data_IF_376306478488
#
_entry.id   IF_376306478488
#
_cell.length_a   1.000
_cell.length_b   1.000
_cell.length_c   1.000
_cell.angle_alpha   90.00
_cell.angle_beta   90.00
_cell.angle_gamma   90.00
#
_symmetry.space_group_name_H-M   'P 1'
#
loop_
_entity.id
_entity.type
_entity.pdbx_description
1 polymer ?
#
# COMPACT_ATOMS: atom_id res chain seq x y z
N UNK A 1 8.27 -6.45 -8.93
CA UNK A 1 7.70 -8.05 -9.01
C UNK A 1 7.67 -9.05 -7.88
N UNK A 2 8.84 -9.13 -6.56
CA UNK A 2 8.72 -9.71 -5.94
C UNK A 2 7.61 -9.79 -4.94
N UNK A 3 7.35 -8.27 -4.29
CA UNK A 3 6.21 -8.50 -3.59
C UNK A 3 5.15 -8.83 -4.19
N UNK A 4 4.12 -8.57 -5.39
CA UNK A 4 3.68 -9.37 -6.28
C UNK A 4 3.25 -10.53 -5.98
N UNK A 5 4.81 -11.37 -6.31
CA UNK A 5 4.71 -12.79 -6.91
C UNK A 5 4.48 -13.33 -4.99
N UNK A 6 5.19 -12.92 -4.09
CA UNK A 6 4.98 -13.27 -3.16
C UNK A 6 3.39 -13.11 -2.12
N UNK A 7 2.75 -12.01 -2.72
CA UNK A 7 1.68 -11.67 -2.21
C UNK A 7 0.36 -13.48 -3.13
N UNK A 8 0.46 -13.54 -4.64
CA UNK A 8 0.17 -14.57 -5.43
C UNK A 8 0.39 -15.57 -4.63
N UNK A 9 2.38 -15.92 -3.99
CA UNK A 9 1.93 -17.43 -3.54
C UNK A 9 1.25 -17.49 -2.31
N UNK A 10 0.98 -16.28 -1.03
CA UNK A 10 0.51 -16.05 0.24
C UNK A 10 -1.26 -16.28 -0.16
N UNK A 11 -1.64 -16.20 -1.30
CA UNK A 11 -3.35 -15.94 -1.12
C UNK A 11 -3.73 -14.41 -0.93
N UNK A 12 -2.76 -13.72 -0.83
CA UNK A 12 -3.30 -11.81 -0.62
C UNK A 12 -2.59 -11.02 -2.38
N UNK A 13 -2.87 -11.59 -2.84
CA UNK A 13 -2.62 -10.61 -4.13
C UNK A 13 -2.98 -8.90 -4.03
N UNK A 14 -1.56 -8.52 -4.51
CA UNK A 14 -1.53 -7.09 -4.86
C UNK A 14 -1.75 -6.82 -6.28
N UNK A 15 -2.49 -5.02 -6.40
CA UNK A 15 -2.67 -4.34 -7.79
C UNK A 15 -1.67 -3.25 -7.35
N UNK A 16 -0.63 -3.15 -7.85
CA UNK A 16 0.42 -2.24 -8.12
C UNK A 16 -0.68 -1.06 -8.80
N UNK A 17 -0.49 -0.09 -8.18
CA UNK A 17 -0.91 1.39 -8.79
C UNK A 17 0.50 2.22 -8.81
N UNK A 18 -0.19 3.32 -10.51
CA UNK A 18 1.31 3.82 -10.38
C UNK A 18 1.09 5.39 -9.62
N UNK A 19 2.32 5.68 -8.90
CA UNK A 19 2.51 6.81 -9.11
C UNK A 19 2.88 8.40 -9.90
N UNK A 20 1.35 8.53 -10.46
CA UNK A 20 1.43 9.64 -10.95
C UNK A 20 1.72 10.91 -10.65
N UNK A 21 2.79 11.21 -11.02
CA UNK A 21 3.63 12.31 -10.42
C UNK A 21 2.89 14.21 -10.71
N UNK A 22 1.83 14.15 -11.31
CA UNK A 22 1.08 15.33 -12.07
C UNK A 22 0.30 15.44 -10.61
N UNK A 23 -0.14 14.46 -10.18
CA UNK A 23 -0.99 14.76 -9.04
C UNK A 23 -0.31 15.42 -7.65
N UNK A 24 0.85 15.48 -7.68
CA UNK A 24 1.37 16.52 -6.96
C UNK A 24 1.13 18.09 -6.90
N UNK A 25 0.74 18.25 -7.40
CA UNK A 25 -0.15 19.77 -7.53
C UNK A 25 -0.91 19.77 -6.59
N UNK A 26 -1.55 18.85 -6.18
CA UNK A 26 -2.93 18.45 -5.29
C UNK A 26 -2.43 18.44 -4.33
N UNK A 27 -0.97 18.41 -3.63
CA UNK A 27 -0.65 18.23 -2.63
C UNK A 27 -0.24 19.99 -2.03
N UNK A 28 0.35 20.54 -2.64
CA UNK A 28 0.82 21.99 -2.25
C UNK A 28 -0.19 22.83 -1.49
N UNK A 29 0.51 23.58 -0.44
CA UNK A 29 -0.04 23.97 0.55
C UNK A 29 0.11 25.40 0.61
N UNK A 30 -0.20 26.43 1.06
CA UNK A 30 0.12 28.12 0.47
C UNK A 30 1.22 28.71 2.09
N UNK A 31 1.02 27.64 3.08
CA UNK A 31 1.53 28.01 4.03
C UNK A 31 2.79 26.93 4.72
N UNK A 32 2.38 25.33 4.35
CA UNK A 32 3.42 24.67 4.32
C UNK A 32 4.14 23.74 3.52
N UNK A 33 5.26 23.29 3.50
CA UNK A 33 5.95 22.68 2.33
C UNK A 33 5.12 21.35 1.68
N UNK A 34 3.94 20.67 2.28
CA UNK A 34 2.88 20.02 1.95
C UNK A 34 1.58 20.44 2.89
N UNK A 35 0.78 19.84 1.99
CA UNK A 35 -0.69 19.30 3.05
C UNK A 35 -1.22 18.08 2.99
N UNK A 36 -1.60 17.24 4.01
CA UNK A 36 -1.90 16.24 4.04
C UNK A 36 -3.09 15.58 3.40
N UNK A 37 -3.68 16.08 2.58
CA UNK A 37 -5.27 15.62 1.55
C UNK A 37 -4.91 15.90 0.31
N UNK A 38 -4.87 15.28 -0.86
CA UNK A 38 -5.29 15.59 -1.86
C UNK A 38 -6.49 15.76 -2.66
N UNK A 39 -6.21 15.84 -4.01
CA UNK A 39 -7.41 15.66 -4.97
C UNK A 39 -8.64 14.61 -5.25
N UNK A 40 -8.99 13.96 -6.20
CA UNK A 40 -10.11 13.51 -6.55
C UNK A 40 -9.16 11.36 -5.99
N UNK A 41 -7.94 11.55 -6.40
CA UNK A 41 -7.81 10.27 -6.78
C UNK A 41 -6.38 9.85 -5.18
N UNK A 42 -6.79 9.60 -4.61
CA UNK A 42 -6.96 9.85 -3.38
C UNK A 42 -6.08 8.60 -2.52
N UNK A 43 -5.93 7.55 -3.29
CA UNK A 43 -4.88 6.42 -2.62
C UNK A 43 -3.45 6.77 -3.40
N UNK A 44 -3.55 7.79 -4.76
CA UNK A 44 -2.05 7.84 -5.33
C UNK A 44 -2.06 9.18 -4.97
N UNK A 45 -2.08 10.46 -4.30
CA UNK A 45 -1.94 11.08 -3.76
C UNK A 45 -1.50 11.30 -2.53
N UNK A 46 -1.87 10.35 -1.20
CA UNK A 46 -1.63 9.79 -0.25
C UNK A 46 0.14 8.75 -0.59
N UNK A 47 0.15 8.07 -1.55
CA UNK A 47 1.62 7.45 -2.12
C UNK A 47 2.26 8.49 -2.33
N UNK A 48 1.85 9.40 -2.53
CA UNK A 48 2.80 10.41 -2.77
C UNK A 48 3.26 11.25 -1.92
N UNK A 49 2.35 11.72 -1.48
CA UNK A 49 2.72 12.26 0.31
C UNK A 49 3.89 11.52 1.05
N UNK A 50 3.77 10.65 0.76
CA UNK A 50 4.50 9.60 1.89
C UNK A 50 5.80 9.42 1.02
N UNK A 51 5.50 9.52 -0.47
CA UNK A 51 7.05 9.64 -1.08
C UNK A 51 7.83 10.59 -0.68
N UNK A 52 8.03 11.65 -0.71
CA UNK A 52 8.72 13.06 -0.35
C UNK A 52 9.40 12.58 1.29
N UNK A 53 9.05 11.57 1.86
CA UNK A 53 9.85 10.84 3.17
C UNK A 53 10.55 9.68 3.35
N UNK A 54 10.98 9.45 1.99
CA UNK A 54 11.53 8.26 1.51
C UNK A 54 12.91 8.35 1.62
N UNK A 55 13.32 9.51 1.02
CA UNK A 55 15.20 9.99 0.79
C UNK A 55 16.08 9.34 -0.08
N UNK A 56 15.34 8.70 -1.22
CA UNK A 56 15.86 8.10 -2.41
C UNK A 56 15.90 6.20 -1.92
N UNK A 57 15.72 6.08 -0.69
CA UNK A 57 16.06 4.74 -0.24
C UNK A 57 14.83 3.46 -1.62
N UNK A 58 14.92 2.49 -1.43
CA UNK A 58 13.99 1.84 -2.36
C UNK A 58 12.92 1.31 -0.96
N UNK A 59 11.38 1.52 -1.85
CA UNK A 59 10.12 1.81 -0.77
C UNK A 59 9.09 1.06 -1.44
N UNK A 60 7.98 0.89 -0.99
CA UNK A 60 6.79 0.38 -1.15
C UNK A 60 5.64 0.88 -0.19
N UNK A 61 4.45 1.73 -0.62
CA UNK A 61 3.69 1.38 0.33
C UNK A 61 2.35 0.42 -0.26
N UNK A 62 1.97 -0.33 1.04
CA UNK A 62 0.97 -1.24 0.71
C UNK A 62 -0.26 -0.29 0.92
N UNK A 63 -1.59 0.05 0.79
CA UNK A 63 -2.74 0.70 1.46
C UNK A 63 -3.51 -0.59 1.10
N UNK A 64 -3.62 -1.24 2.40
CA UNK A 64 -5.43 -2.60 2.87
C UNK A 64 -5.83 -1.97 3.10
N UNK A 65 -6.60 -0.59 3.48
CA UNK A 65 -7.93 -0.11 4.02
C UNK A 65 -8.86 -1.10 3.76
N UNK A 66 -9.02 -1.47 2.05
CA UNK A 66 -10.00 -2.16 1.50
C UNK A 66 -10.21 -3.76 2.12
N UNK A 67 -8.89 -4.37 2.44
CA UNK A 67 -8.71 -6.07 2.52
C UNK A 67 -8.52 -5.89 3.51
N UNK A 68 -8.52 -5.24 4.99
CA UNK A 68 -8.00 -5.71 6.26
C UNK A 68 -9.15 -5.84 6.73
N UNK A 69 -10.81 -5.55 6.57
CA UNK A 69 -11.56 -6.09 7.23
C UNK A 69 -12.80 -6.64 6.15
N UNK A 70 -13.65 -7.65 6.78
CA UNK A 70 -14.81 -8.25 5.60
C UNK A 70 -15.67 -8.47 6.59
N UNK A 71 -17.08 -8.46 5.66
CA UNK A 71 -18.39 -8.11 6.36
C UNK A 71 -18.46 -10.13 6.31
N UNK A 72 -17.79 -10.94 5.62
CA UNK A 72 -18.06 -12.65 6.06
C UNK A 72 -17.23 -13.59 6.14
N UNK A 73 -17.34 -14.40 6.79
CA UNK A 73 -16.21 -15.69 6.78
C UNK A 73 -15.44 -15.80 5.99
N UNK A 74 -13.94 -15.66 5.65
CA UNK A 74 -12.95 -16.06 4.82
C UNK A 74 -12.43 -17.45 5.44
N UNK A 75 -12.20 -18.21 4.01
CA UNK A 75 -11.39 -19.96 4.54
C UNK A 75 -10.56 -20.09 5.68
N UNK A 76 -9.81 -18.33 6.08
CA UNK A 76 -8.61 -18.06 6.81
C UNK A 76 -8.73 -17.48 7.69
N UNK A 77 -10.02 -16.37 7.86
CA UNK A 77 -10.25 -15.18 8.63
C UNK A 77 -11.92 -15.14 9.19
N UNK A 78 -12.42 -15.28 10.25
CA UNK A 78 -13.80 -14.87 10.63
C UNK A 78 -13.79 -13.50 10.07
N UNK A 79 -15.75 -13.18 9.87
CA UNK A 79 -16.04 -11.89 9.90
C UNK A 79 -15.16 -11.01 10.84
N UNK A 80 -14.92 -9.52 10.33
CA UNK A 80 -14.34 -8.77 11.49
C UNK A 80 -12.43 -8.68 10.29
N UNK A 81 -11.89 -8.09 11.19
CA UNK A 81 -10.23 -8.20 11.16
C UNK A 81 -9.86 -9.31 10.26
N UNK A 82 -9.04 -9.22 8.84
CA UNK A 82 -8.61 -9.95 8.22
C UNK A 82 -6.79 -10.70 8.83
N UNK A 83 -6.55 -10.01 8.91
CA UNK A 83 -4.86 -9.61 8.88
C UNK A 83 -4.09 -9.38 8.15
N UNK A 84 -5.04 -9.32 6.50
CA UNK A 84 -4.37 -9.08 4.93
C UNK A 84 -3.12 -8.75 4.99
N UNK A 85 -2.28 -8.99 4.80
CA UNK A 85 -0.85 -9.14 4.58
C UNK A 85 0.46 -9.53 5.58
N UNK A 86 0.06 -9.80 6.04
CA UNK A 86 0.81 -10.80 7.17
C UNK A 86 1.78 -12.25 6.88
N UNK A 87 0.64 -13.09 5.94
CA UNK A 87 1.21 -14.23 5.21
C UNK A 87 1.89 -13.33 3.39
N UNK A 88 2.01 -12.49 3.19
CA UNK A 88 2.64 -11.98 2.18
C UNK A 88 4.09 -11.51 2.53
N UNK A 89 3.90 -10.72 3.56
CA UNK A 89 5.35 -9.94 4.27
C UNK A 89 5.94 -11.09 4.49
N UNK A 90 5.94 -12.02 5.77
CA UNK A 90 6.13 -13.05 5.99
C UNK A 90 6.85 -13.90 5.10
N UNK A 91 6.13 -14.38 3.85
CA UNK A 91 6.52 -14.78 2.33
C UNK A 91 7.40 -14.11 1.92
N UNK A 92 7.62 -12.94 1.60
CA UNK A 92 8.20 -12.04 1.32
C UNK A 92 9.93 -11.77 1.44
N UNK A 93 9.77 -12.15 3.03
CA UNK A 93 10.99 -11.81 4.13
C UNK A 93 11.61 -13.49 3.68
N UNK A 94 10.97 -14.32 3.80
CA UNK A 94 11.24 -15.62 3.70
C UNK A 94 12.01 -15.80 2.15
N UNK A 95 11.41 -15.47 0.89
CA UNK A 95 12.08 -15.15 -0.38
C UNK A 95 13.27 -14.54 -0.47
N UNK A 96 13.65 -13.19 0.05
CA UNK A 96 14.36 -12.16 0.14
C UNK A 96 15.75 -12.99 1.10
N UNK A 97 15.58 -14.21 1.91
CA UNK A 97 16.45 -14.79 2.59
C UNK A 97 17.58 -15.91 2.11
N UNK A 98 16.75 -16.71 0.60
CA UNK A 98 17.37 -17.49 -0.13
C UNK A 98 18.22 -16.72 -1.02
#
# INVERSE_FOLDING_TARGET
>A
AQLIEAGRAAGEPLWQLPLVREYREDLKSPIADLKNVGGEAGTITAGLFLEEFVDGVPWAHLDIAGPAFTEKDLPHAPRGGTGFGVRLLVRYLRDLAI
#
